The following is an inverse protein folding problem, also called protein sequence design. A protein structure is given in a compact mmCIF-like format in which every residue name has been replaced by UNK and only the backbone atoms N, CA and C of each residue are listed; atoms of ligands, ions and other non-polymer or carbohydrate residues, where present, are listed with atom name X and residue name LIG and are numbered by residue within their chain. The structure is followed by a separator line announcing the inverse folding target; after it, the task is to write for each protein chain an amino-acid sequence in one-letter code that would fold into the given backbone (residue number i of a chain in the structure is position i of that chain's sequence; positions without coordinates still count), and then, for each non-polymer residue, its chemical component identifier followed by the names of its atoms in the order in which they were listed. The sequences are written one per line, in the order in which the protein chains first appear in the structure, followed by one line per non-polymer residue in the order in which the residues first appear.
data_IF_149806999934
#
_entry.id   IF_149806999934
#
_cell.length_a   1.000
_cell.length_b   1.000
_cell.length_c   1.000
_cell.angle_alpha   90.00
_cell.angle_beta   90.00
_cell.angle_gamma   90.00
#
_symmetry.space_group_name_H-M   'P 1'
#
loop_
_entity.id
_entity.type
_entity.pdbx_description
1 polymer ?
#
# COMPACT_ATOMS: atom_id res chain seq x y z
N UNK A 1 -6.84 5.40 -8.54
CA UNK A 1 -7.13 7.02 -8.97
C UNK A 1 -6.28 7.54 -7.80
N UNK A 2 -6.39 8.63 -7.74
CA UNK A 2 -5.13 9.72 -7.01
C UNK A 2 -5.68 9.15 -5.79
N UNK A 3 -7.17 9.42 -5.04
CA UNK A 3 -7.66 8.94 -3.66
C UNK A 3 -7.13 7.97 -2.58
N UNK A 4 -6.88 6.76 -4.10
CA UNK A 4 -6.70 5.45 -3.20
C UNK A 4 -5.06 5.56 -3.16
N UNK A 5 -4.18 6.18 -4.12
CA UNK A 5 -3.42 6.49 -3.92
C UNK A 5 -2.62 7.06 -2.31
N UNK A 6 -3.14 8.01 -2.40
CA UNK A 6 -3.06 9.50 -1.27
C UNK A 6 -3.52 8.41 0.10
N UNK A 7 -4.54 7.20 0.34
CA UNK A 7 -5.47 6.75 1.07
C UNK A 7 -4.25 5.76 1.60
N UNK A 8 -3.44 5.03 0.78
CA UNK A 8 -2.32 3.93 0.83
C UNK A 8 -1.63 5.04 1.81
N UNK A 9 -0.80 5.72 1.01
CA UNK A 9 0.33 6.78 1.37
C UNK A 9 -0.30 7.35 2.81
N UNK A 10 -1.09 8.02 2.99
CA UNK A 10 -1.53 8.08 4.26
C UNK A 10 -1.59 7.01 5.62
N UNK A 11 -1.70 5.99 5.10
CA UNK A 11 -2.07 4.57 5.97
C UNK A 11 -0.78 3.98 6.74
N UNK A 12 0.41 4.01 5.41
CA UNK A 12 1.49 4.06 5.81
C UNK A 12 2.57 4.69 6.25
N UNK A 13 2.39 5.86 6.49
CA UNK A 13 2.85 7.19 7.19
C UNK A 13 2.65 6.75 8.59
N UNK A 14 1.87 6.10 8.77
CA UNK A 14 1.10 5.91 10.29
C UNK A 14 2.10 4.70 10.51
N UNK A 15 1.96 3.90 9.88
CA UNK A 15 3.30 2.23 10.27
C UNK A 15 3.05 1.48 8.97
N UNK A 16 3.72 1.16 8.75
CA UNK A 16 4.66 -0.19 8.35
C UNK A 16 2.84 -1.12 8.15
N UNK A 17 1.97 -2.18 6.87
CA UNK A 17 1.28 -2.45 7.33
C UNK A 17 0.89 -3.49 5.58
N UNK A 18 0.40 -4.87 6.36
CA UNK A 18 0.00 -5.42 4.99
C UNK A 18 -0.37 -5.25 3.49
N UNK A 19 -0.84 -6.33 2.51
CA UNK A 19 -1.79 -5.95 1.83
C UNK A 19 -3.23 -5.80 1.97
N UNK A 20 -3.45 -6.69 2.70
CA UNK A 20 -5.02 -6.86 3.07
C UNK A 20 -5.15 -5.54 4.06
N UNK A 21 -4.35 -5.16 5.06
CA UNK A 21 -4.81 -4.32 5.70
C UNK A 21 -5.01 -2.93 5.14
N UNK A 22 -3.88 -2.19 4.03
CA UNK A 22 -4.05 -1.28 3.24
C UNK A 22 -5.14 -1.69 2.52
N UNK A 23 -5.65 -2.50 1.93
CA UNK A 23 -7.18 -2.56 1.29
C UNK A 23 -8.49 -2.13 2.36
N UNK A 24 -8.44 -2.58 3.17
CA UNK A 24 -9.14 -2.40 4.29
C UNK A 24 -9.15 -0.72 4.30
N UNK A 25 -8.11 -0.08 4.63
CA UNK A 25 -8.09 1.30 5.17
C UNK A 25 -8.50 2.12 4.17
N UNK A 26 -7.53 1.64 2.61
CA UNK A 26 -7.74 2.39 1.83
C UNK A 26 -9.09 2.29 1.17
N UNK A 27 -10.47 1.48 1.89
CA UNK A 27 -11.16 0.85 1.32
C UNK A 27 -11.14 0.61 -0.10
N UNK A 28 -10.33 -0.64 -0.43
CA UNK A 28 -10.32 -1.13 -1.93
C UNK A 28 -10.87 -2.05 -1.93
N UNK A 29 -12.17 -2.55 -3.04
CA UNK A 29 -12.91 -3.53 -3.00
C UNK A 29 -11.96 -5.35 -2.32
N UNK A 30 -10.88 -4.85 -3.22
CA UNK A 30 -10.26 -6.53 -2.89
C UNK A 30 -8.89 -6.44 -2.56
N UNK A 31 -8.00 -7.64 -1.94
CA UNK A 31 -6.81 -7.14 -1.87
C UNK A 31 -6.22 -7.24 -3.32
N UNK A 32 -6.63 -8.12 -4.51
CA UNK A 32 -5.78 -7.97 -5.81
C UNK A 32 -5.65 -6.05 -6.39
N UNK A 33 -6.89 -5.84 -6.62
CA UNK A 33 -7.05 -3.99 -6.35
C UNK A 33 -5.94 -3.69 -5.86
N UNK A 34 -5.51 -3.52 -4.68
CA UNK A 34 -4.77 -3.36 -3.40
C UNK A 34 -3.01 -3.74 -3.96
N UNK A 35 -2.95 -4.79 -4.66
CA UNK A 35 -1.99 -5.00 -4.66
C UNK A 35 -1.59 -4.44 -6.02
N UNK A 36 -2.03 -4.40 -7.48
CA UNK A 36 -1.96 -3.98 -7.98
C UNK A 36 -1.41 -2.50 -8.42
N UNK A 37 -1.92 -1.95 -7.21
CA UNK A 37 -1.87 -0.28 -7.02
C UNK A 37 -0.58 -0.43 -6.13
N UNK A 38 -0.70 -1.06 -5.03
CA UNK A 38 1.04 -0.86 -4.62
C UNK A 38 1.97 -1.22 -5.31
N UNK A 39 1.86 -2.23 -6.25
CA UNK A 39 2.86 -2.10 -7.61
C UNK A 39 3.47 -0.90 -7.91
N UNK A 40 2.54 -0.94 -8.67
CA UNK A 40 2.57 0.61 -9.62
C UNK A 40 3.44 2.17 -8.64
N UNK A 41 2.44 1.73 -7.39
CA UNK A 41 3.57 2.67 -6.54
C UNK A 41 4.76 2.41 -6.07
N UNK A 42 5.56 0.89 -5.97
CA UNK A 42 6.55 0.82 -5.48
C UNK A 42 7.35 0.85 -7.14
N UNK A 43 6.67 0.83 -8.25
CA UNK A 43 7.49 1.02 -9.54
C UNK A 43 7.77 2.98 -9.52
N UNK A 44 6.88 3.17 -8.94
CA UNK A 44 7.35 5.19 -8.80
C UNK A 44 7.87 5.41 -7.74
N UNK A 45 8.63 4.18 -7.02
CA UNK A 45 9.40 4.66 -5.74
C UNK A 45 8.71 4.98 -4.47
N UNK A 46 6.94 5.65 -4.60
CA UNK A 46 6.58 5.83 -3.40
C UNK A 46 6.59 4.88 -2.17
N UNK A 47 6.26 3.47 -2.20
CA UNK A 47 6.24 2.49 -1.40
C UNK A 47 7.50 1.22 -1.44
N UNK A 48 7.92 0.32 -0.67
CA UNK A 48 8.48 -0.39 -0.91
C UNK A 48 8.20 -1.52 -0.29
N UNK A 49 8.14 -2.41 -0.40
CA UNK A 49 8.02 -4.14 0.58
C UNK A 49 9.43 -4.20 1.29
N UNK A 50 8.99 -4.65 2.65
CA UNK A 50 10.31 -5.51 3.27
C UNK A 50 9.70 -7.11 3.65
N UNK A 51 10.83 -7.60 2.70
CA UNK A 51 10.86 -9.01 2.53
C UNK A 51 11.19 -9.62 4.20
N UNK A 52 11.39 -9.51 5.10
CA UNK A 52 12.16 -9.96 6.23
C UNK A 52 11.15 -9.66 6.90
N UNK A 53 10.40 -8.43 6.72
CA UNK A 53 8.97 -8.10 8.07
C UNK A 53 7.24 -8.46 7.29
N UNK A 54 7.62 -8.69 5.63
CA UNK A 54 6.41 -8.87 5.05
C UNK A 54 5.51 -7.66 4.65
N UNK A 55 5.62 -6.88 5.11
CA UNK A 55 5.14 -5.52 5.45
C UNK A 55 5.76 -4.13 3.99
N UNK A 56 4.53 -3.50 3.80
CA UNK A 56 4.65 -2.70 2.67
C UNK A 56 4.91 -1.22 3.78
N UNK A 57 5.71 -0.11 3.33
CA UNK A 57 6.37 1.03 3.69
C UNK A 57 6.36 2.15 3.09
N UNK A 58 6.53 3.61 3.38
CA UNK A 58 7.00 4.47 2.85
C UNK A 58 8.49 3.76 1.97
N UNK A 59 8.89 4.21 0.58
CA UNK A 59 9.97 4.70 0.17
C UNK A 59 10.66 4.98 0.22
#
# INVERSE_FOLDING_TARGET
MLKDRENILSALREKPAKTYQLMRRANLPNEEACQSLLLKMRDEGLVKFDIHKGLWEIG
#
